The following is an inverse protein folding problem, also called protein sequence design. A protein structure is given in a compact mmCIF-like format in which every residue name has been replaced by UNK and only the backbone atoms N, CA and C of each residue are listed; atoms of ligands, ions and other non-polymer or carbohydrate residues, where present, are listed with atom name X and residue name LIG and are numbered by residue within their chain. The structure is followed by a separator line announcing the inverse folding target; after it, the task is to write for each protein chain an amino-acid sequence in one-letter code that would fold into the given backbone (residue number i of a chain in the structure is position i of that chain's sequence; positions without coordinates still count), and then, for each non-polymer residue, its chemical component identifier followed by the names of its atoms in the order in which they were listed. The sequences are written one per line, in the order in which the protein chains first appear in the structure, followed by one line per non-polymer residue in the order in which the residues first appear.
data_IF_457235766776
#
_entry.id   IF_457235766776
#
_cell.length_a   1.000
_cell.length_b   1.000
_cell.length_c   1.000
_cell.angle_alpha   90.00
_cell.angle_beta   90.00
_cell.angle_gamma   90.00
#
_symmetry.space_group_name_H-M   'P 1'
#
loop_
_entity.id
_entity.type
_entity.pdbx_description
1 polymer ?
#
# COMPACT_ATOMS: atom_id res chain seq x y z
N UNK A 1 -25.65 12.18 2.42
CA UNK A 1 -24.94 11.88 0.77
C UNK A 1 -23.27 11.90 1.34
N UNK A 2 -22.59 10.65 1.64
CA UNK A 2 -21.63 10.49 2.10
C UNK A 2 -20.48 10.62 0.68
N UNK A 3 -19.67 11.51 0.45
CA UNK A 3 -19.20 12.04 -0.45
C UNK A 3 -18.16 11.05 -0.61
N UNK A 4 -17.88 9.97 -1.68
CA UNK A 4 -16.71 8.96 -1.49
C UNK A 4 -15.43 9.91 -2.23
N UNK A 5 -14.69 9.89 -1.30
CA UNK A 5 -12.94 9.89 -1.13
C UNK A 5 -12.38 10.17 -2.67
N UNK A 6 -11.63 11.11 -2.97
CA UNK A 6 -10.63 10.50 -4.29
C UNK A 6 -10.36 8.64 -4.51
N UNK A 7 -10.45 8.88 -5.69
CA UNK A 7 -10.33 7.00 -6.14
C UNK A 7 -8.77 7.11 -6.95
N UNK A 8 -8.28 6.10 -6.60
CA UNK A 8 -6.27 6.05 -7.37
C UNK A 8 -6.92 4.34 -7.84
N UNK A 9 -5.84 4.63 -8.96
CA UNK A 9 -5.63 3.18 -9.49
C UNK A 9 -3.90 2.52 -8.86
N UNK A 10 -4.02 1.14 -8.83
CA UNK A 10 -2.66 0.70 -8.87
C UNK A 10 -2.07 0.81 -10.02
N UNK A 11 -0.49 1.25 -10.17
CA UNK A 11 0.40 0.84 -10.61
C UNK A 11 0.87 -0.69 -11.00
N UNK A 12 1.57 -1.05 -9.39
CA UNK A 12 2.12 -1.54 -8.70
C UNK A 12 2.24 -2.16 -7.60
N UNK A 13 2.60 -3.37 -7.15
CA UNK A 13 2.96 -3.59 -5.93
C UNK A 13 4.17 -3.73 -5.63
N UNK A 14 5.25 -3.09 -4.72
CA UNK A 14 6.30 -2.71 -4.89
C UNK A 14 6.73 -4.53 -4.01
N UNK A 15 6.26 -4.48 -2.68
CA UNK A 15 6.75 -5.75 -1.46
C UNK A 15 5.08 -5.85 -0.80
N UNK A 16 5.23 -6.62 0.10
CA UNK A 16 4.26 -7.34 0.91
C UNK A 16 2.75 -5.86 1.50
N UNK A 17 3.52 -4.58 1.87
CA UNK A 17 2.89 -3.42 2.81
C UNK A 17 3.14 -2.44 1.87
N UNK A 18 3.79 -2.17 0.64
CA UNK A 18 4.23 -0.62 -0.86
C UNK A 18 3.55 -1.28 -1.61
N UNK A 19 2.76 -0.29 -1.62
CA UNK A 19 1.92 -0.02 -3.22
C UNK A 19 2.41 1.44 -4.02
N UNK A 20 2.83 1.59 -5.83
CA UNK A 20 2.27 2.36 -6.29
C UNK A 20 1.34 3.08 -7.10
N UNK A 21 1.11 3.82 -6.86
CA UNK A 21 -0.64 4.88 -8.03
C UNK A 21 0.33 5.10 -9.12
N UNK A 22 -1.22 5.46 -10.23
CA UNK A 22 -0.34 5.51 -11.40
C UNK A 22 0.16 7.18 -11.63
N UNK A 23 -0.45 7.75 -10.63
CA UNK A 23 0.13 9.28 -10.14
C UNK A 23 1.66 9.28 -9.75
N UNK A 24 2.57 8.10 -9.29
CA UNK A 24 3.37 8.30 -8.80
C UNK A 24 3.35 8.04 -7.74
N UNK A 25 2.39 8.69 -7.07
CA UNK A 25 2.28 8.51 -5.44
C UNK A 25 2.65 6.62 -4.49
N UNK A 26 3.20 6.66 -3.47
CA UNK A 26 3.70 5.79 -3.10
C UNK A 26 2.80 5.41 -2.23
N UNK A 27 2.19 4.60 -1.34
CA UNK A 27 1.39 4.14 -0.50
C UNK A 27 1.99 3.18 0.42
N UNK A 28 2.39 3.28 1.76
CA UNK A 28 2.75 2.06 2.66
C UNK A 28 1.46 2.14 3.85
N UNK A 29 1.10 0.37 3.43
CA UNK A 29 0.04 -0.25 4.18
C UNK A 29 0.06 0.16 5.99
N UNK A 30 -0.89 1.08 6.43
CA UNK A 30 -0.69 0.98 7.97
C UNK A 30 -0.81 -0.27 8.68
N UNK A 31 -0.57 -0.38 9.84
CA UNK A 31 -0.60 -2.10 10.90
C UNK A 31 -0.38 -3.03 10.16
N UNK A 32 0.48 -3.13 8.57
CA UNK A 32 1.20 -4.06 8.11
C UNK A 32 2.25 -3.72 7.94
N UNK A 33 3.35 -4.67 8.95
CA UNK A 33 4.65 -4.54 8.41
C UNK A 33 5.10 -5.75 7.62
N UNK A 34 5.44 -5.86 6.58
CA UNK A 34 6.09 -6.80 6.07
C UNK A 34 7.34 -6.88 5.85
N UNK A 35 8.03 -8.20 6.51
CA UNK A 35 9.58 -8.28 6.21
C UNK A 35 9.73 -7.61 4.97
N UNK A 36 11.14 -6.74 4.97
CA UNK A 36 11.51 -6.37 3.62
C UNK A 36 11.87 -7.52 2.71
N UNK A 37 11.02 -7.84 1.77
CA UNK A 37 11.83 -8.67 0.62
C UNK A 37 13.33 -8.73 0.33
N UNK A 38 13.98 -7.38 0.11
CA UNK A 38 15.19 -7.68 -0.23
C UNK A 38 16.29 -7.20 1.19
N UNK A 39 15.47 -7.78 2.63
CA UNK A 39 16.50 -7.82 3.71
C UNK A 39 16.91 -8.63 4.05
N UNK A 40 16.49 -10.24 3.49
CA UNK A 40 17.11 -11.07 3.91
C UNK A 40 15.61 -12.38 3.40
N UNK A 41 15.95 -13.64 3.45
CA UNK A 41 14.56 -14.18 2.97
C UNK A 41 13.89 -14.56 4.50
N UNK A 42 13.16 -13.42 4.82
CA UNK A 42 12.81 -13.34 6.05
C UNK A 42 11.63 -14.47 5.84
N UNK A 43 11.30 -15.30 6.59
CA UNK A 43 9.66 -16.15 6.83
C UNK A 43 8.52 -15.10 6.64
N UNK A 44 7.80 -15.56 5.43
CA UNK A 44 6.23 -15.41 4.58
C UNK A 44 6.76 -13.63 4.15
N UNK A 45 7.45 -13.29 4.15
CA UNK A 45 7.55 -11.83 3.23
C UNK A 45 7.27 -12.05 1.79
N UNK A 46 7.88 -13.45 0.91
CA UNK A 46 7.33 -13.80 -0.34
C UNK A 46 5.79 -14.52 -0.45
N UNK A 47 5.08 -14.54 0.70
CA UNK A 47 3.91 -15.32 0.89
C UNK A 47 3.46 -13.72 1.20
N UNK A 48 3.41 -12.76 1.36
CA UNK A 48 2.92 -11.10 1.98
C UNK A 48 2.47 -10.63 0.66
N UNK A 49 3.47 -11.03 0.22
CA UNK A 49 3.96 -9.89 -1.84
C UNK A 49 3.16 -10.58 -2.75
N UNK A 50 3.34 -11.83 -2.44
CA UNK A 50 2.38 -12.85 -3.82
C UNK A 50 0.69 -12.41 -3.40
N UNK A 51 0.51 -12.01 -2.27
CA UNK A 51 -0.87 -11.83 -1.34
C UNK A 51 -1.52 -10.62 -2.02
N UNK A 52 -0.84 -9.48 -1.61
CA UNK A 52 -0.53 -8.30 -2.28
C UNK A 52 -0.93 -8.17 -3.42
N UNK A 53 0.17 -8.81 -4.63
CA UNK A 53 -0.18 -8.91 -6.02
C UNK A 53 -1.77 -9.37 -6.19
N UNK A 54 -1.69 -10.49 -5.53
CA UNK A 54 -3.09 -11.14 -5.82
C UNK A 54 -4.28 -10.33 -5.61
N UNK A 55 -4.60 -9.27 -4.51
CA UNK A 55 -5.08 -8.67 -4.20
C UNK A 55 -5.76 -7.10 -4.52
N UNK A 56 -4.23 -6.71 -5.42
CA UNK A 56 -3.97 -5.37 -5.69
C UNK A 56 -3.14 -5.72 -7.03
N UNK A 57 -4.22 -6.11 -8.19
CA UNK A 57 -3.18 -6.09 -9.15
C UNK A 57 -2.84 -4.61 -10.27
N UNK A 58 -2.23 -4.38 -11.11
CA UNK A 58 -2.16 -2.95 -11.68
C UNK A 58 -3.51 -2.67 -12.05
N UNK A 59 -4.16 -1.76 -12.16
CA UNK A 59 -5.42 -0.97 -12.71
C UNK A 59 -6.61 -1.04 -11.70
N UNK A 60 -6.26 -2.15 -10.27
CA UNK A 60 -7.32 -1.42 -9.32
C UNK A 60 -7.66 -0.71 -8.24
N UNK A 61 -8.92 -0.14 -8.74
CA UNK A 61 -9.51 0.98 -7.92
C UNK A 61 -9.16 0.61 -6.70
N UNK A 62 -8.80 1.74 -5.81
CA UNK A 62 -9.07 2.21 -4.34
C UNK A 62 -8.96 3.58 -4.17
N UNK A 63 -9.35 3.63 -2.98
CA UNK A 63 -9.52 4.73 -1.91
C UNK A 63 -8.18 4.78 -0.95
N UNK A 64 -7.98 5.88 -0.29
CA UNK A 64 -6.93 5.77 0.92
C UNK A 64 -7.82 6.94 1.70
N UNK A 65 -7.66 6.12 3.30
CA UNK A 65 -7.66 6.48 4.38
C UNK A 65 -6.81 6.69 5.45
N UNK A 66 -6.90 8.02 5.70
CA UNK A 66 -5.76 7.73 6.32
C UNK A 66 -5.85 7.53 8.03
N UNK A 67 -5.06 7.26 8.64
CA UNK A 67 -4.99 6.59 9.74
C UNK A 67 -4.65 8.26 10.93
N UNK A 68 -5.61 8.48 11.87
CA UNK A 68 -5.69 9.65 12.41
C UNK A 68 -4.47 9.65 13.15
N UNK A 69 -4.15 8.38 14.13
CA UNK A 69 -2.78 8.23 14.88
C UNK A 69 -1.68 8.16 14.55
N UNK A 70 -1.21 8.54 13.13
CA UNK A 70 0.24 8.28 12.45
C UNK A 70 0.26 9.39 11.66
N UNK A 71 2.07 9.60 11.67
CA UNK A 71 2.35 10.83 10.20
C UNK A 71 1.35 10.12 9.06
N UNK A 72 1.19 11.51 8.28
CA UNK A 72 0.03 11.41 6.94
C UNK A 72 1.55 10.70 5.85
N UNK A 73 2.86 10.79 6.05
CA UNK A 73 3.63 10.41 5.25
C UNK A 73 5.14 10.34 5.70
N UNK A 74 6.10 9.07 5.57
CA UNK A 74 6.95 8.76 6.44
C UNK A 74 8.16 9.27 5.74
N UNK A 75 9.48 9.42 6.11
CA UNK A 75 10.56 9.66 6.37
C UNK A 75 10.97 9.57 4.82
N UNK A 76 10.43 8.52 4.28
CA UNK A 76 10.66 8.19 2.98
C UNK A 76 9.58 8.88 1.63
N UNK A 77 8.87 9.33 2.32
CA UNK A 77 7.67 10.62 0.86
C UNK A 77 6.31 9.58 0.54
N UNK A 78 6.44 7.91 1.68
CA UNK A 78 5.24 7.41 1.28
C UNK A 78 4.10 7.42 2.48
N UNK A 79 2.99 8.11 1.69
CA UNK A 79 1.60 8.08 2.03
C UNK A 79 1.39 7.09 3.23
N UNK A 80 1.16 6.78 4.44
CA UNK A 80 0.67 5.92 5.87
C UNK A 80 -1.07 5.78 5.43
N UNK A 81 -1.14 4.75 4.82
CA UNK A 81 -2.71 4.83 4.49
C UNK A 81 -3.22 3.49 4.45
N UNK A 82 -4.38 3.41 4.64
CA UNK A 82 -5.42 2.18 4.80
C UNK A 82 -5.74 2.65 3.25
N UNK A 83 -5.67 0.88 2.36
CA UNK A 83 -6.30 0.82 1.35
C UNK A 83 -7.40 0.38 1.50
N UNK A 84 -8.45 0.73 0.95
CA UNK A 84 -9.74 -0.13 0.63
C UNK A 84 -10.28 0.22 -0.65
N UNK A 85 -10.87 -1.27 -1.61
CA UNK A 85 -11.26 -1.67 -2.69
C UNK A 85 -12.95 -1.55 -2.72
#
# INVERSE_FOLDING_TARGET
MSAAGPQYRVSRVIDGDTIELRNGQRVRLVQIDTPEVYSGYECYGQAASATAKRLLPPGTRVRLVLEPASDPVDRFGRLLRYVVR
#
